data_IF_149112561298
#
_entry.id   IF_149112561298
#
_cell.length_a   1.000
_cell.length_b   1.000
_cell.length_c   1.000
_cell.angle_alpha   90.00
_cell.angle_beta   90.00
_cell.angle_gamma   90.00
#
_symmetry.space_group_name_H-M   'P 1'
#
loop_
_entity.id
_entity.type
_entity.pdbx_description
1 polymer ?
#
# COMPACT_ATOMS: atom_id res chain seq x y z
N UNK A 1 20.62 7.58 1.27
CA UNK A 1 21.06 7.24 1.17
C UNK A 1 20.94 7.21 1.39
N UNK A 2 20.53 6.72 1.66
CA UNK A 2 20.95 6.24 1.82
C UNK A 2 21.03 5.60 1.60
N UNK A 3 21.16 5.54 1.26
CA UNK A 3 21.17 5.29 1.60
C UNK A 3 21.22 4.36 2.15
N UNK A 4 21.22 3.63 2.21
CA UNK A 4 21.03 2.78 2.66
C UNK A 4 20.61 2.63 3.58
N UNK A 5 21.20 1.82 2.42
CA UNK A 5 20.68 1.73 3.94
C UNK A 5 20.84 0.25 4.73
N UNK A 6 21.17 0.67 5.94
CA UNK A 6 21.33 -0.62 7.28
C UNK A 6 20.06 -0.67 7.43
N UNK A 7 19.84 -2.00 6.93
CA UNK A 7 18.21 -2.55 7.56
C UNK A 7 18.78 -2.64 8.76
N UNK A 8 19.12 -2.16 10.02
CA UNK A 8 18.95 -1.67 11.53
C UNK A 8 18.99 -0.44 11.49
N UNK A 9 18.77 -0.11 10.41
CA UNK A 9 18.34 1.48 10.72
C UNK A 9 16.87 1.49 11.01
N UNK A 10 16.49 2.25 11.85
CA UNK A 10 15.12 2.55 11.85
C UNK A 10 14.45 3.42 10.76
N UNK A 11 13.13 3.20 10.42
CA UNK A 11 12.57 2.99 9.12
C UNK A 11 12.26 5.28 9.32
N UNK A 12 12.74 5.78 8.71
CA UNK A 12 12.60 7.22 8.72
C UNK A 12 11.28 8.48 9.71
N UNK A 13 11.54 8.99 10.40
CA UNK A 13 10.85 9.48 11.22
C UNK A 13 9.34 9.16 10.59
N UNK A 14 8.87 9.78 9.25
CA UNK A 14 7.42 9.48 8.85
C UNK A 14 7.68 8.07 8.88
N UNK A 15 8.03 7.19 8.39
CA UNK A 15 7.67 5.88 9.00
C UNK A 15 6.86 5.68 10.01
N UNK A 16 8.06 6.03 11.27
CA UNK A 16 7.78 5.79 12.34
C UNK A 16 6.02 6.41 12.98
N UNK A 17 6.06 7.66 12.75
CA UNK A 17 4.65 8.69 12.69
C UNK A 17 4.07 7.65 12.35
N UNK A 18 3.48 7.70 11.28
CA UNK A 18 2.50 6.53 10.62
C UNK A 18 2.15 5.21 11.28
N UNK A 19 3.09 4.88 11.97
CA UNK A 19 2.79 3.37 12.45
C UNK A 19 2.34 3.80 13.70
N UNK A 20 2.42 5.00 14.85
CA UNK A 20 2.17 5.34 15.58
C UNK A 20 0.70 5.68 15.44
N UNK A 21 0.33 6.20 14.82
CA UNK A 21 -0.92 6.75 14.45
C UNK A 21 -2.15 5.84 13.50
N UNK A 22 -1.33 4.99 12.98
CA UNK A 22 -2.02 3.69 12.50
C UNK A 22 -2.52 2.58 14.04
N UNK A 23 -1.74 2.71 15.07
CA UNK A 23 -1.81 1.80 16.18
C UNK A 23 -2.63 3.01 16.56
N UNK A 24 -2.57 4.23 17.25
CA UNK A 24 -4.38 5.00 17.61
C UNK A 24 -5.25 4.73 16.86
N UNK A 25 -5.24 4.80 15.78
CA UNK A 25 -6.61 4.81 15.09
C UNK A 25 -7.42 3.21 15.34
N UNK A 26 -6.39 2.42 15.59
CA UNK A 26 -6.51 0.88 15.80
C UNK A 26 -7.54 0.67 17.08
N UNK A 27 -6.70 1.63 18.30
CA UNK A 27 -7.21 1.40 19.38
C UNK A 27 -8.15 2.48 19.74
N UNK A 28 -8.33 3.34 19.19
CA UNK A 28 -9.84 4.10 19.19
C UNK A 28 -10.87 3.36 18.23
N UNK A 29 -10.66 2.54 17.29
CA UNK A 29 -11.67 2.00 16.50
C UNK A 29 -12.31 1.13 17.58
N UNK A 30 -11.57 0.70 18.62
CA UNK A 30 -12.33 -0.46 19.32
C UNK A 30 -13.34 0.02 19.81
N UNK A 31 -14.37 -1.42 19.89
CA UNK A 31 -14.18 -3.20 19.35
C UNK A 31 -13.90 -3.24 17.93
N UNK A 32 -13.67 -2.68 16.65
CA UNK A 32 -13.67 -3.11 15.41
C UNK A 32 -12.54 -3.69 15.62
N UNK A 33 -12.53 -4.64 14.67
CA UNK A 33 -11.36 -4.90 14.50
C UNK A 33 -10.35 -4.36 13.31
N UNK A 34 -9.03 -4.83 13.05
CA UNK A 34 -8.38 -4.03 12.63
C UNK A 34 -7.58 -4.93 11.70
N UNK A 35 -6.84 -4.48 10.16
CA UNK A 35 -5.88 -5.29 9.62
C UNK A 35 -4.52 -5.05 10.44
N UNK A 36 -3.30 -6.01 9.55
CA UNK A 36 -1.96 -5.06 9.40
C UNK A 36 -1.68 -3.75 8.80
N UNK A 37 -0.79 -3.27 9.09
CA UNK A 37 -0.18 -2.28 8.23
C UNK A 37 0.18 -2.53 7.07
N UNK A 38 -0.06 -2.16 5.70
CA UNK A 38 0.08 -2.90 4.68
C UNK A 38 0.94 -2.07 3.79
N UNK A 39 2.05 -1.94 2.88
CA UNK A 39 2.32 -1.02 1.84
C UNK A 39 1.27 -1.18 1.25
N UNK A 40 1.08 -0.02 -0.10
CA UNK A 40 0.32 0.12 -0.92
C UNK A 40 1.05 -0.34 -2.10
N UNK A 41 1.63 -0.61 -2.23
CA UNK A 41 2.27 -1.68 -3.49
C UNK A 41 1.92 -3.05 -2.98
N UNK A 42 1.94 -3.69 -2.44
CA UNK A 42 1.68 -4.86 -1.50
C UNK A 42 -0.02 -5.02 -1.77
N UNK A 43 -0.69 -4.24 -1.43
CA UNK A 43 -2.20 -4.14 -1.03
C UNK A 43 -2.20 -4.18 -2.49
N UNK A 44 -2.46 -3.38 -3.59
CA UNK A 44 -2.49 -3.29 -4.53
C UNK A 44 -2.47 -4.16 -5.36
N UNK A 45 -1.20 -4.98 -5.15
CA UNK A 45 -0.40 -6.12 -5.97
C UNK A 45 -1.70 -7.46 -5.43
N UNK A 46 -2.27 -7.48 -4.58
CA UNK A 46 -3.22 -8.29 -3.78
C UNK A 46 -4.57 -8.27 -4.16
N UNK A 47 -4.65 -7.02 -5.05
CA UNK A 47 -6.15 -6.77 -5.41
C UNK A 47 -5.95 -7.15 -7.19
N UNK A 48 -4.94 -7.38 -7.68
CA UNK A 48 -4.65 -7.59 -8.69
C UNK A 48 -4.27 -6.55 -10.00
N UNK A 49 -3.69 -5.28 -9.21
CA UNK A 49 -3.36 -3.92 -10.41
C UNK A 49 -2.66 -4.57 -11.43
N UNK A 50 -1.53 -5.21 -11.18
CA UNK A 50 -0.68 -5.39 -12.30
C UNK A 50 -1.51 -6.15 -13.34
N UNK A 51 -2.18 -7.45 -13.29
CA UNK A 51 -2.82 -7.87 -13.89
C UNK A 51 -4.12 -7.31 -14.84
N UNK A 52 -4.81 -6.03 -13.94
CA UNK A 52 -5.48 -5.21 -14.45
C UNK A 52 -4.96 -4.10 -15.31
N UNK A 53 -3.49 -3.57 -15.20
CA UNK A 53 -3.06 -2.61 -15.83
C UNK A 53 -2.78 -3.31 -17.01
N UNK A 54 -2.23 -4.68 -17.43
CA UNK A 54 -1.58 -5.40 -18.47
C UNK A 54 -2.87 -5.10 -19.59
N UNK A 55 -4.01 -5.63 -18.64
CA UNK A 55 -5.37 -5.58 -19.80
C UNK A 55 -5.68 -4.62 -20.71
N UNK A 56 -5.88 -3.30 -19.44
CA UNK A 56 -6.20 -1.85 -20.02
C UNK A 56 -4.99 -1.42 -21.19
N UNK A 57 -3.70 -1.92 -20.80
CA UNK A 57 -2.77 -1.42 -21.59
C UNK A 57 -2.62 -1.97 -23.08
N UNK A 58 -3.44 -2.66 -22.86
CA UNK A 58 -3.71 -3.54 -24.46
C UNK A 58 -4.27 -2.88 -25.60
N UNK A 59 -4.72 -2.09 -24.92
CA UNK A 59 -5.82 -0.98 -26.16
C UNK A 59 -4.95 0.44 -26.31
N UNK A 60 -4.02 0.28 -25.77
CA UNK A 60 -3.53 1.61 -25.32
C UNK A 60 -2.05 1.65 -26.10
N UNK A 61 -1.71 3.04 -26.66
CA UNK A 61 -0.83 3.11 -27.69
C UNK A 61 -0.01 4.81 -27.27
N UNK A 62 1.07 4.87 -27.53
CA UNK A 62 1.72 6.56 -27.74
C UNK A 62 1.79 7.03 -26.25
N UNK A 63 1.61 8.24 -26.19
CA UNK A 63 1.21 8.58 -24.60
C UNK A 63 0.41 8.47 -23.65
N UNK A 64 -0.39 7.97 -24.53
CA UNK A 64 -1.76 7.12 -23.55
C UNK A 64 -0.97 6.14 -22.59
N UNK A 65 0.12 5.10 -23.29
CA UNK A 65 0.30 3.75 -23.02
C UNK A 65 1.40 4.17 -21.94
N UNK A 66 2.21 5.42 -22.35
CA UNK A 66 3.65 5.81 -21.43
C UNK A 66 2.55 6.27 -20.30
N UNK A 67 2.06 7.08 -20.08
CA UNK A 67 0.95 7.65 -19.23
C UNK A 67 0.32 6.61 -18.15
N UNK A 68 -0.22 5.70 -18.69
CA UNK A 68 -0.88 4.26 -17.84
C UNK A 68 0.22 3.72 -17.28
N UNK A 69 1.25 3.19 -18.30
CA UNK A 69 2.78 2.87 -17.32
C UNK A 69 3.42 3.31 -16.06
N UNK A 70 3.30 4.22 -16.37
CA UNK A 70 3.80 5.60 -15.54
C UNK A 70 2.72 5.55 -13.90
N UNK A 71 1.53 6.17 -14.31
CA UNK A 71 0.88 6.26 -13.31
C UNK A 71 0.71 4.74 -12.29
N UNK A 72 0.48 3.40 -12.88
CA UNK A 72 1.01 2.05 -12.44
C UNK A 72 1.90 2.13 -11.83
N UNK A 73 3.08 2.68 -12.16
CA UNK A 73 4.60 2.30 -11.23
C UNK A 73 4.50 3.41 -10.51
N UNK A 74 4.09 4.35 -10.41
CA UNK A 74 3.68 5.56 -9.29
C UNK A 74 3.26 5.21 -7.86
N UNK A 75 1.66 4.23 -8.59
CA UNK A 75 0.93 3.95 -7.51
C UNK A 75 1.76 2.60 -6.38
N UNK A 76 2.61 1.78 -7.36
CA UNK A 76 3.07 0.25 -7.09
C UNK A 76 4.28 -0.07 -6.29
N UNK A 77 5.33 0.79 -7.28
CA UNK A 77 6.98 0.72 -6.70
C UNK A 77 7.16 1.24 -5.58
N UNK A 78 7.93 0.57 -5.16
CA UNK A 78 8.52 0.66 -3.53
C UNK A 78 9.72 1.75 -3.63
N UNK A 79 9.93 2.70 -4.78
CA UNK A 79 10.66 3.61 -4.75
C UNK A 79 9.39 5.17 -4.85
N UNK A 80 8.52 4.56 -4.82
CA UNK A 80 7.12 5.75 -4.90
C UNK A 80 6.40 5.48 -4.12
N UNK A 81 5.15 5.71 -4.16
CA UNK A 81 3.64 5.25 -3.37
C UNK A 81 3.86 3.86 -3.10
N UNK A 82 4.43 3.11 -3.85
CA UNK A 82 4.55 1.94 -3.31
C UNK A 82 4.68 1.26 -1.89
N UNK A 83 5.45 1.67 -1.21
CA UNK A 83 6.35 1.84 0.24
C UNK A 83 6.06 2.95 1.00
N UNK A 84 5.66 4.18 0.63
CA UNK A 84 5.74 5.07 1.34
C UNK A 84 4.57 5.43 1.91
N UNK A 85 3.11 5.04 0.55
CA UNK A 85 2.19 4.59 1.76
C UNK A 85 1.54 3.38 2.33
N UNK A 86 0.85 3.49 2.93
CA UNK A 86 0.47 2.16 3.75
C UNK A 86 -1.24 2.41 4.20
N UNK A 87 -1.48 1.24 4.34
CA UNK A 87 -3.10 0.84 4.30
C UNK A 87 -3.62 0.18 5.63
N UNK A 88 -4.14 0.16 5.79
CA UNK A 88 -5.03 -0.50 7.35
C UNK A 88 -6.19 -0.56 7.15
N UNK A 89 -7.40 -1.30 7.20
CA UNK A 89 -8.49 -1.60 7.41
C UNK A 89 -9.19 -1.09 9.19
N UNK A 90 -10.43 -0.99 9.09
CA UNK A 90 -11.14 -1.29 10.29
C UNK A 90 -12.58 -1.59 9.81
N UNK A 91 -12.67 -2.51 10.70
CA UNK A 91 -13.87 -3.51 10.51
C UNK A 91 -14.82 -3.96 11.34
N UNK A 92 -15.82 -4.49 11.23
CA UNK A 92 -16.88 -4.89 12.18
C UNK A 92 -16.30 -6.06 12.87
N UNK A 93 -15.94 -6.43 14.51
CA UNK A 93 -15.26 -7.66 15.06
C UNK A 93 -16.12 -8.79 14.57
N UNK A 94 -15.78 -9.73 14.72
CA UNK A 94 -16.10 -10.93 14.16
C UNK A 94 -16.50 -11.40 12.47
N UNK A 95 -16.25 -10.38 11.21
CA UNK A 95 -16.47 -10.61 10.19
C UNK A 95 -15.02 -10.44 9.34
N UNK A 96 -14.60 -10.77 8.21
CA UNK A 96 -13.83 -11.22 7.78
C UNK A 96 -13.24 -9.97 7.04
N UNK A 97 -11.90 -10.00 7.39
CA UNK A 97 -10.96 -8.60 6.61
C UNK A 97 -11.36 -8.11 5.18
N UNK A 98 -10.77 -6.83 4.77
CA UNK A 98 -11.29 -6.87 3.52
C UNK A 98 -10.34 -7.81 2.30
N UNK A 99 -10.70 -7.90 0.95
CA UNK A 99 -9.65 -8.26 0.44
C UNK A 99 -8.55 -7.58 0.24
N UNK A 100 -7.36 -8.38 0.22
CA UNK A 100 -6.06 -7.43 0.08
C UNK A 100 -5.59 -7.25 1.63
N UNK A 101 -6.00 -7.13 2.27
CA UNK A 101 -5.83 -7.01 3.60
C UNK A 101 -6.15 -8.11 4.80
N UNK A 102 -6.25 -9.60 4.38
CA UNK A 102 -6.88 -9.97 4.99
C UNK A 102 -5.36 -11.60 5.18
N UNK A 103 -4.51 -10.87 5.46
CA UNK A 103 -3.22 -11.88 5.70
C UNK A 103 -2.57 -11.24 7.23
#
# INVERSE_FOLDING_TARGET
SHAKTDPLEVPGTADLTAHVEFASLARAAAPAAHSRVTPQGVFLERLGITARAQALASGLTGAALDTHIAAHRRLTHPEEMGTLFKVMALYPAGTAPPAGLDL
#
